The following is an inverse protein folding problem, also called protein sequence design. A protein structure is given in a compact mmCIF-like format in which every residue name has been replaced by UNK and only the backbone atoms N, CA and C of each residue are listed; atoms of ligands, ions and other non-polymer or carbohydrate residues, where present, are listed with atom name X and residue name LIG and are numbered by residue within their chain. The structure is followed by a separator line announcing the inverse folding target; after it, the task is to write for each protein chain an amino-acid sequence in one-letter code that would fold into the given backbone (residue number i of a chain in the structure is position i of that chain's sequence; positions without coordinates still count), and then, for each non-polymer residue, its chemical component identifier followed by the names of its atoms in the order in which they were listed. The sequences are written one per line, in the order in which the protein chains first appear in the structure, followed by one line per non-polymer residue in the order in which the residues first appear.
data_IF_235014378513
#
_entry.id   IF_235014378513
#
_cell.length_a   1.000
_cell.length_b   1.000
_cell.length_c   1.000
_cell.angle_alpha   90.00
_cell.angle_beta   90.00
_cell.angle_gamma   90.00
#
_symmetry.space_group_name_H-M   'P 1'
#
loop_
_entity.id
_entity.type
_entity.pdbx_description
1 polymer ?
#
# COMPACT_ATOMS: atom_id res chain seq x y z
N UNK A 1 -8.04 -0.90 -1.66
CA UNK A 1 -9.10 -1.77 -0.78
C UNK A 1 -9.50 -3.05 -1.46
N UNK A 2 -10.22 -2.32 -2.56
CA UNK A 2 -10.89 -3.02 -3.65
C UNK A 2 -10.15 -4.25 -4.44
N UNK A 3 -9.04 -3.49 -4.82
CA UNK A 3 -7.89 -4.80 -4.86
C UNK A 3 -7.62 -5.93 -4.06
N UNK A 4 -7.47 -5.52 -3.20
CA UNK A 4 -6.77 -6.45 -2.03
C UNK A 4 -7.31 -7.59 -1.17
N UNK A 5 -8.74 -6.83 -0.78
CA UNK A 5 -9.62 -7.04 0.49
C UNK A 5 -10.15 -8.54 0.04
N UNK A 6 -9.81 -9.48 -1.44
CA UNK A 6 -10.34 -10.58 -1.84
C UNK A 6 -8.96 -11.50 -1.88
N UNK A 7 -7.70 -11.06 -1.75
CA UNK A 7 -6.59 -11.75 -1.72
C UNK A 7 -6.90 -13.50 -0.92
N UNK A 8 -7.07 -12.82 0.59
CA UNK A 8 -6.58 -13.75 1.59
C UNK A 8 -8.40 -13.98 2.11
N UNK A 9 -8.78 -13.05 2.15
CA UNK A 9 -10.30 -12.87 2.92
C UNK A 9 -11.19 -14.31 1.89
N UNK A 10 -11.30 -14.18 0.57
CA UNK A 10 -12.09 -15.18 -0.23
C UNK A 10 -11.53 -16.64 0.11
N UNK A 11 -10.03 -16.94 -0.04
CA UNK A 11 -9.72 -18.47 0.50
C UNK A 11 -10.02 -19.03 1.97
N UNK A 12 -10.13 -17.92 2.53
CA UNK A 12 -10.68 -18.34 3.92
C UNK A 12 -12.25 -18.67 3.93
N UNK A 13 -12.72 -18.10 3.43
CA UNK A 13 -14.29 -17.93 3.02
C UNK A 13 -14.81 -19.77 2.42
N UNK A 14 -13.94 -19.64 1.38
CA UNK A 14 -14.02 -21.13 0.49
C UNK A 14 -13.26 -22.32 1.09
N UNK A 15 -12.44 -22.10 2.12
CA UNK A 15 -11.70 -23.05 2.69
C UNK A 15 -10.52 -23.86 1.93
N UNK A 16 -10.46 -23.36 0.78
CA UNK A 16 -9.24 -23.43 0.24
C UNK A 16 -7.98 -23.01 0.96
N UNK A 17 -8.07 -22.05 1.96
CA UNK A 17 -7.30 -21.39 2.77
C UNK A 17 -5.86 -22.99 3.66
N UNK A 18 -6.93 -24.24 3.76
CA UNK A 18 -6.31 -25.03 4.61
C UNK A 18 -5.92 -26.20 3.25
N UNK A 19 -6.13 -26.12 2.31
CA UNK A 19 -5.13 -26.63 1.16
C UNK A 19 -4.05 -25.97 0.85
N UNK A 20 -3.75 -24.78 1.17
CA UNK A 20 -2.75 -24.57 1.15
C UNK A 20 -1.63 -25.02 2.29
N UNK A 21 -2.26 -24.33 3.38
CA UNK A 21 -1.45 -24.92 4.72
C UNK A 21 -1.00 -26.42 5.18
N UNK A 22 -1.51 -27.08 3.94
CA UNK A 22 -1.20 -28.77 4.15
C UNK A 22 0.06 -28.66 2.83
N UNK A 23 0.17 -27.74 2.22
CA UNK A 23 0.95 -27.49 1.17
C UNK A 23 2.94 -27.40 1.90
N UNK A 24 4.05 -27.82 1.66
CA UNK A 24 5.05 -27.35 2.03
C UNK A 24 5.86 -25.97 1.42
N UNK A 25 4.73 -25.07 1.75
CA UNK A 25 5.21 -24.07 1.17
C UNK A 25 4.95 -22.64 2.66
N UNK A 26 5.80 -21.96 2.61
CA UNK A 26 6.41 -20.83 3.86
C UNK A 26 5.07 -20.12 3.78
N UNK A 27 4.35 -19.34 4.95
CA UNK A 27 3.79 -18.48 4.98
C UNK A 27 3.92 -16.77 3.84
N UNK A 28 5.49 -16.75 4.37
CA UNK A 28 5.70 -15.56 3.88
C UNK A 28 6.03 -15.29 2.01
N UNK A 29 5.99 -16.84 1.26
CA UNK A 29 6.05 -16.45 -0.08
C UNK A 29 4.41 -16.51 -0.35
N UNK A 30 3.70 -17.21 0.09
CA UNK A 30 1.69 -16.93 -0.33
C UNK A 30 1.99 -15.62 0.12
N UNK A 31 2.72 -14.67 0.99
CA UNK A 31 2.46 -13.75 1.03
C UNK A 31 3.15 -12.44 -0.08
N UNK A 32 3.94 -12.83 -0.19
CA UNK A 32 4.72 -12.55 -1.12
C UNK A 32 4.59 -12.46 -2.60
N UNK A 33 3.96 -13.61 -2.75
CA UNK A 33 2.71 -14.20 -4.37
C UNK A 33 2.24 -13.31 -4.26
N UNK A 34 1.21 -13.07 -3.68
CA UNK A 34 -0.02 -12.27 -3.54
C UNK A 34 0.00 -11.04 -3.77
N UNK A 35 0.80 -10.64 -3.17
CA UNK A 35 1.45 -9.29 -2.95
C UNK A 35 2.55 -8.90 -4.37
N UNK A 36 2.70 -9.65 -4.98
CA UNK A 36 3.72 -9.23 -6.47
C UNK A 36 2.03 -9.24 -7.35
N UNK A 37 1.41 -10.14 -7.51
CA UNK A 37 0.28 -10.48 -8.01
C UNK A 37 -0.55 -9.04 -7.88
N UNK A 38 -0.89 -8.88 -6.87
CA UNK A 38 -1.37 -7.24 -6.78
C UNK A 38 -0.71 -5.85 -7.35
N UNK A 39 1.16 -5.60 -7.17
CA UNK A 39 1.66 -4.95 -7.80
C UNK A 39 1.35 -5.16 -9.27
N UNK A 40 1.30 -6.26 -9.56
CA UNK A 40 1.54 -6.52 -11.36
C UNK A 40 0.39 -6.20 -12.31
N UNK A 41 -1.47 -6.31 -11.06
CA UNK A 41 -2.07 -5.83 -11.84
C UNK A 41 -2.43 -4.31 -11.55
N UNK A 42 -1.98 -3.85 -10.66
CA UNK A 42 -1.90 -2.06 -10.37
C UNK A 42 -0.97 -1.49 -10.90
N UNK A 43 0.41 -1.95 -11.68
CA UNK A 43 1.39 -1.44 -12.59
C UNK A 43 0.74 -1.79 -14.20
N UNK A 44 0.31 -2.63 -14.32
CA UNK A 44 -0.82 -2.36 -15.38
C UNK A 44 -2.08 -1.64 -16.00
N UNK A 45 -2.72 -0.91 -14.97
CA UNK A 45 -3.37 -0.25 -15.10
C UNK A 45 -2.71 1.30 -14.78
N UNK A 46 -1.37 1.24 -14.29
CA UNK A 46 -0.75 2.44 -14.34
C UNK A 46 -0.07 2.51 -15.87
N UNK A 47 0.90 1.81 -16.77
CA UNK A 47 1.13 2.05 -17.87
C UNK A 47 0.11 2.22 -18.48
N UNK A 48 -1.26 2.50 -18.43
CA UNK A 48 -2.40 3.53 -19.70
C UNK A 48 -2.31 4.47 -19.13
N UNK A 49 -2.02 4.73 -18.10
CA UNK A 49 -1.78 6.59 -18.07
C UNK A 49 -0.98 7.06 -18.67
N UNK A 50 0.35 6.16 -18.78
CA UNK A 50 1.37 6.88 -19.75
C UNK A 50 0.99 7.35 -21.00
N UNK A 51 -0.10 7.12 -21.29
CA UNK A 51 -0.83 7.98 -22.70
C UNK A 51 -1.18 9.20 -22.61
N UNK A 52 -1.66 9.34 -21.24
CA UNK A 52 -1.58 11.07 -21.17
C UNK A 52 -0.08 11.72 -20.95
N UNK A 53 0.81 11.40 -20.40
CA UNK A 53 2.05 11.70 -20.87
C UNK A 53 2.63 11.78 -22.08
N UNK A 54 2.13 11.39 -22.97
CA UNK A 54 2.65 11.04 -24.91
C UNK A 54 1.50 12.05 -25.28
N UNK A 55 0.54 12.50 -24.81
CA UNK A 55 -0.46 13.39 -25.08
C UNK A 55 0.31 15.04 -24.99
N UNK A 56 0.74 14.87 -23.18
CA UNK A 56 0.90 16.14 -23.16
C UNK A 56 2.49 16.46 -23.60
N UNK A 57 3.35 15.89 -24.17
CA UNK A 57 4.58 15.59 -24.80
C UNK A 57 4.54 16.17 -26.45
N UNK A 58 3.25 16.09 -27.01
CA UNK A 58 3.08 16.56 -28.23
C UNK A 58 2.37 17.98 -28.27
N UNK A 59 1.48 18.11 -27.25
CA UNK A 59 0.80 19.17 -27.70
C UNK A 59 1.39 20.68 -26.37
N UNK A 60 2.21 20.08 -25.29
CA UNK A 60 2.21 20.66 -24.53
C UNK A 60 3.78 20.94 -24.22
N UNK A 61 4.44 21.68 -23.17
CA UNK A 61 5.77 21.45 -22.70
C UNK A 61 6.03 21.02 -20.85
N UNK A 62 5.83 19.67 -20.90
CA UNK A 62 5.50 19.12 -19.60
C UNK A 62 7.34 19.19 -19.27
N UNK A 63 7.10 19.08 -18.08
CA UNK A 63 8.27 18.90 -16.73
C UNK A 63 8.35 17.69 -16.78
N UNK A 64 9.17 16.84 -17.40
CA UNK A 64 9.33 15.84 -17.34
C UNK A 64 10.15 14.95 -16.07
N UNK A 65 10.67 15.90 -15.30
CA UNK A 65 11.78 15.68 -13.97
C UNK A 65 9.80 15.35 -13.09
N UNK A 66 9.19 16.08 -12.72
CA UNK A 66 8.39 16.57 -12.40
C UNK A 66 7.18 14.97 -12.23
N UNK A 67 6.90 15.06 -13.67
CA UNK A 67 6.37 14.00 -14.08
C UNK A 67 6.97 12.44 -13.79
N UNK A 68 7.79 12.62 -13.79
CA UNK A 68 8.54 11.13 -13.38
C UNK A 68 8.80 10.88 -11.57
N UNK A 69 9.06 11.76 -10.92
CA UNK A 69 9.06 11.91 -9.58
C UNK A 69 7.79 11.83 -9.34
N UNK A 70 6.98 11.97 -9.89
CA UNK A 70 5.08 12.17 -8.92
C UNK A 70 4.81 10.42 -9.66
N UNK A 71 5.37 9.77 -10.79
CA UNK A 71 4.63 8.61 -11.17
C UNK A 71 5.73 7.35 -10.25
N UNK A 72 7.07 8.23 -10.15
CA UNK A 72 8.02 7.31 -8.82
C UNK A 72 7.44 7.43 -7.43
N UNK A 73 6.87 8.41 -6.79
CA UNK A 73 5.66 8.46 -5.84
C UNK A 73 4.48 7.77 -5.76
N UNK A 74 4.04 7.95 -6.75
CA UNK A 74 2.68 7.28 -6.66
C UNK A 74 2.52 5.80 -7.12
N UNK A 75 3.74 4.79 -7.80
CA UNK A 75 3.99 3.54 -7.60
C UNK A 75 4.62 3.19 -5.98
N UNK A 76 5.20 3.99 -5.31
CA UNK A 76 5.41 3.64 -4.08
C UNK A 76 4.64 4.04 -2.93
N UNK A 77 3.72 4.70 -3.15
CA UNK A 77 2.22 5.20 -2.10
C UNK A 77 1.34 3.92 -2.36
N UNK A 78 0.80 3.84 -3.44
CA UNK A 78 0.29 3.00 -4.03
C UNK A 78 0.72 1.27 -3.66
N UNK A 79 1.70 1.02 -3.66
CA UNK A 79 2.33 -0.33 -3.11
C UNK A 79 2.27 -0.42 -1.43
N UNK A 80 2.57 0.63 -0.53
CA UNK A 80 2.55 0.53 0.43
C UNK A 80 1.18 0.51 1.29
N UNK A 81 0.14 0.66 0.06
CA UNK A 81 -1.41 0.80 0.08
C UNK A 81 -1.78 -0.63 -0.28
N UNK A 82 -1.76 -1.11 -1.18
CA UNK A 82 -1.51 -2.86 -1.38
C UNK A 82 -1.15 -3.61 -0.32
N UNK A 83 -0.22 -3.07 0.42
CA UNK A 83 0.31 -3.99 1.57
C UNK A 83 -0.50 -3.96 2.89
N UNK A 84 -0.62 -2.85 3.02
CA UNK A 84 -1.72 -2.33 4.16
C UNK A 84 -3.15 -2.86 3.68
N UNK A 85 -3.71 -2.70 2.52
CA UNK A 85 -4.96 -3.60 2.30
C UNK A 85 -4.79 -5.57 2.08
N UNK A 86 -3.63 -5.72 2.07
CA UNK A 86 -3.41 -7.10 2.36
C UNK A 86 -3.52 -7.77 3.70
N UNK A 87 -2.69 -6.74 4.62
CA UNK A 87 -2.95 -7.12 6.03
C UNK A 87 -4.30 -7.45 6.31
N UNK A 88 -5.09 -6.46 5.80
CA UNK A 88 -6.46 -6.08 6.39
C UNK A 88 -7.55 -7.16 5.67
N UNK A 89 -6.91 -7.72 4.98
CA UNK A 89 -7.56 -9.17 4.28
C UNK A 89 -7.08 -10.55 5.07
N UNK A 90 -5.88 -10.22 5.32
CA UNK A 90 -5.52 -11.10 6.38
C UNK A 90 -6.17 -11.50 8.16
N UNK A 91 -6.88 -10.18 8.45
CA UNK A 91 -7.37 -9.95 9.72
C UNK A 91 -8.45 -10.26 9.57
N UNK A 92 -9.54 -10.16 8.26
CA UNK A 92 -11.04 -10.96 8.62
C UNK A 92 -10.94 -12.25 7.62
N UNK A 93 -12.20 -12.70 7.34
CA UNK A 93 -12.80 -13.94 7.10
C UNK A 93 -13.53 -13.62 5.89
N UNK A 94 -14.36 -12.04 5.75
CA UNK A 94 -15.39 -11.67 5.23
C UNK A 94 -14.39 -10.51 4.22
N UNK A 95 -15.10 -10.82 2.97
CA UNK A 95 -14.33 -9.56 1.84
C UNK A 95 -14.97 -8.10 2.41
N UNK A 96 -16.57 -8.07 2.31
CA UNK A 96 -16.60 -6.61 2.75
C UNK A 96 -16.01 -6.41 3.64
N UNK A 97 -15.90 -6.65 5.01
CA UNK A 97 -15.25 -6.47 6.18
C UNK A 97 -13.47 -5.90 6.63
N UNK A 98 -13.21 -7.09 5.09
CA UNK A 98 -11.49 -6.88 4.59
C UNK A 98 -11.58 -5.36 3.95
N UNK A 99 -12.07 -5.21 3.07
CA UNK A 99 -12.85 -4.06 2.27
C UNK A 99 -12.43 -2.77 2.98
N UNK A 100 -13.71 -2.78 3.92
CA UNK A 100 -14.25 -1.81 5.08
C UNK A 100 -12.59 -1.33 6.06
N UNK A 101 -12.07 -2.30 6.67
CA UNK A 101 -11.44 -1.87 7.27
C UNK A 101 -9.31 -1.92 6.75
N UNK A 102 -9.18 -2.41 5.62
CA UNK A 102 -8.27 -1.74 4.33
C UNK A 102 -8.60 -0.30 4.51
N UNK A 103 -10.15 0.28 4.06
CA UNK A 103 -10.24 1.42 3.85
C UNK A 103 -10.27 2.16 4.53
N UNK A 104 -10.65 1.95 5.79
CA UNK A 104 -10.11 3.11 7.23
C UNK A 104 -9.13 2.89 7.86
N UNK A 105 -8.07 1.82 7.53
CA UNK A 105 -6.64 2.06 8.04
C UNK A 105 -6.18 3.35 7.04
N UNK A 106 -6.19 3.32 5.62
CA UNK A 106 -5.89 4.16 4.68
C UNK A 106 -6.24 5.58 4.49
N UNK A 107 -7.47 5.67 5.04
CA UNK A 107 -8.07 6.64 5.30
C UNK A 107 -7.46 7.92 6.56
N UNK A 108 -6.99 6.99 7.48
CA UNK A 108 -6.79 7.60 8.54
C UNK A 108 -5.46 7.89 8.88
N UNK A 109 -4.45 6.76 7.79
CA UNK A 109 -3.25 7.36 7.35
C UNK A 109 -2.99 8.27 6.50
N UNK A 110 -4.37 9.35 5.29
CA UNK A 110 -4.29 10.02 4.48
C UNK A 110 -4.84 11.09 5.77
N UNK A 111 -5.29 11.09 6.54
CA UNK A 111 -6.01 11.94 7.77
C UNK A 111 -4.76 12.15 8.75
N UNK A 112 -4.26 12.18 8.52
CA UNK A 112 -2.71 12.36 9.79
C UNK A 112 -2.18 13.94 9.54
N UNK A 113 -2.66 14.25 7.79
CA UNK A 113 -1.51 15.23 7.68
C UNK A 113 -2.45 16.39 7.75
N UNK A 114 -3.98 16.62 7.76
CA UNK A 114 -4.97 17.57 8.40
C UNK A 114 -4.51 17.69 9.68
N UNK A 115 -4.55 16.43 10.78
CA UNK A 115 -4.24 16.93 11.49
C UNK A 115 -3.35 17.12 12.20
N UNK A 116 -1.80 17.28 11.84
CA UNK A 116 -0.68 17.85 12.17
C UNK A 116 -0.37 19.48 11.16
N UNK A 117 -1.07 19.76 10.52
CA UNK A 117 -1.52 21.59 10.55
C UNK A 117 -2.48 21.96 11.33
N UNK A 118 -3.55 21.60 12.13
CA UNK A 118 -4.35 21.61 12.77
C UNK A 118 -3.84 21.67 14.25
N UNK A 119 -3.11 20.98 14.86
CA UNK A 119 -1.91 20.78 16.04
C UNK A 119 -1.24 22.09 16.51
N UNK A 120 -1.06 22.44 17.19
CA UNK A 120 -0.81 23.41 17.95
C UNK A 120 0.67 23.32 18.62
N UNK A 121 0.51 22.00 19.05
CA UNK A 121 2.08 22.03 19.93
C UNK A 121 3.32 21.54 19.13
N UNK A 122 4.11 21.99 19.18
CA UNK A 122 5.37 22.24 17.93
C UNK A 122 5.80 20.56 17.96
N UNK A 123 5.87 19.91 19.04
CA UNK A 123 6.58 18.62 18.71
C UNK A 123 5.31 17.77 18.03
N UNK A 124 4.37 17.58 18.48
CA UNK A 124 3.29 17.03 18.07
C UNK A 124 2.89 16.98 17.02
N UNK A 125 2.99 18.41 16.36
CA UNK A 125 3.06 18.87 14.99
C UNK A 125 4.06 18.29 13.90
N UNK A 126 5.73 18.03 14.48
CA UNK A 126 6.73 17.53 13.49
C UNK A 126 5.99 16.12 13.39
N UNK A 127 6.10 15.02 14.76
CA UNK A 127 5.98 13.72 14.61
C UNK A 127 4.98 13.33 13.37
N UNK A 128 3.32 14.14 13.44
CA UNK A 128 2.29 13.93 13.09
C UNK A 128 3.02 14.44 11.55
N UNK A 129 3.82 14.87 10.68
CA UNK A 129 4.32 14.82 9.49
C UNK A 129 5.19 14.57 9.23
N UNK A 130 5.69 13.41 10.02
CA UNK A 130 6.97 12.51 9.79
C UNK A 130 6.10 11.10 9.57
N UNK A 131 4.80 11.48 9.97
CA UNK A 131 4.13 9.97 9.73
C UNK A 131 3.02 10.21 8.33
N UNK A 132 2.92 11.56 8.32
CA UNK A 132 1.96 11.61 6.93
C UNK A 132 2.40 11.25 5.48
N UNK A 133 1.46 9.89 5.46
CA UNK A 133 1.86 9.38 4.08
C UNK A 133 1.51 10.94 2.86
N UNK A 134 0.84 11.90 3.13
CA UNK A 134 0.44 12.89 2.36
C UNK A 134 2.01 13.63 2.10
N UNK A 135 2.24 13.98 3.17
CA UNK A 135 3.52 14.87 3.44
C UNK A 135 4.73 13.81 2.38
N UNK A 136 5.03 12.93 2.88
CA UNK A 136 5.89 12.63 2.13
C UNK A 136 6.05 12.23 0.32
N UNK A 137 4.49 11.68 0.08
CA UNK A 137 3.94 12.27 -1.32
C UNK A 137 4.41 13.26 -2.42
N UNK A 138 3.96 14.61 -1.41
CA UNK A 138 3.90 15.83 -2.24
C UNK A 138 5.40 16.25 -2.37
N UNK A 139 6.04 15.81 -1.70
CA UNK A 139 7.96 16.34 -2.41
C UNK A 139 8.28 15.37 -3.38
N UNK A 140 7.36 14.04 -3.78
CA UNK A 140 7.86 13.68 -5.22
C UNK A 140 6.36 14.47 -6.51
N UNK A 141 5.48 15.48 -5.72
CA UNK A 141 4.96 15.82 -6.58
C UNK A 141 5.42 17.59 -7.13
N UNK A 142 6.14 17.69 -6.60
CA UNK A 142 7.42 18.80 -6.72
C UNK A 142 8.73 19.01 -7.33
N UNK A 143 8.63 17.62 -7.85
CA UNK A 143 9.84 17.25 -8.34
C UNK A 143 11.24 16.84 -7.53
N UNK A 144 11.07 16.97 -6.65
CA UNK A 144 11.87 16.08 -5.10
C UNK A 144 12.19 14.59 -4.81
N UNK A 145 13.32 13.94 -5.07
CA UNK A 145 13.29 12.69 -4.44
C UNK A 145 14.35 12.36 -3.35
N UNK A 146 13.89 12.72 -2.16
CA UNK A 146 14.58 12.44 -0.78
C UNK A 146 14.60 10.54 -0.67
N UNK A 147 15.64 10.57 0.34
CA UNK A 147 15.94 9.19 0.17
C UNK A 147 14.60 8.76 1.52
N UNK A 148 14.62 10.34 2.29
CA UNK A 148 13.57 9.42 3.43
C UNK A 148 12.25 9.58 3.20
N UNK A 149 11.96 9.77 2.02
CA UNK A 149 10.66 9.51 1.37
C UNK A 149 10.41 8.12 0.85
N UNK A 150 11.39 8.03 0.32
CA UNK A 150 11.47 6.13 -0.57
C UNK A 150 11.54 5.34 0.69
N UNK A 151 12.29 5.40 1.88
CA UNK A 151 12.36 4.77 3.08
C UNK A 151 11.17 4.56 3.51
N UNK A 152 10.44 5.63 3.73
CA UNK A 152 9.21 5.48 4.63
C UNK A 152 8.58 4.83 3.75
N UNK A 153 8.00 4.54 2.36
CA UNK A 153 7.30 3.38 1.69
C UNK A 153 7.87 2.45 1.98
N UNK A 154 9.03 1.93 1.90
CA UNK A 154 9.64 1.05 2.05
C UNK A 154 9.78 0.10 3.58
N UNK A 155 9.58 0.49 4.28
CA UNK A 155 9.49 0.90 5.77
C UNK A 155 7.89 -0.19 6.00
N UNK A 156 6.88 0.96 5.62
CA UNK A 156 5.51 0.50 5.31
C UNK A 156 5.21 -0.77 4.62
N UNK A 157 5.41 -1.09 3.74
CA UNK A 157 5.86 -1.72 2.62
C UNK A 157 5.98 -3.41 3.58
N UNK A 158 7.20 -3.17 3.65
CA UNK A 158 8.02 -4.19 5.06
C UNK A 158 7.52 -4.41 6.02
N UNK A 159 7.10 -3.61 6.65
CA UNK A 159 6.17 -3.98 8.40
C UNK A 159 4.38 -4.05 8.07
N UNK A 160 3.88 -3.95 6.82
CA UNK A 160 3.06 -4.53 6.80
C UNK A 160 3.06 -5.82 6.19
N UNK A 161 3.84 -6.42 5.49
CA UNK A 161 3.89 -7.49 4.58
C UNK A 161 4.60 -9.03 5.90
N UNK A 162 5.12 -8.20 6.99
CA UNK A 162 6.21 -9.32 8.10
C UNK A 162 4.75 -8.72 9.02
N UNK A 163 3.83 -8.32 8.91
CA UNK A 163 2.73 -8.77 9.86
C UNK A 163 1.65 -9.20 9.35
N UNK A 164 1.09 -9.42 8.12
CA UNK A 164 0.48 -10.06 7.24
C UNK A 164 1.17 -11.64 7.78
N UNK A 165 2.29 -11.96 7.31
CA UNK A 165 3.20 -13.33 7.61
C UNK A 165 2.81 -13.59 9.17
N UNK A 166 3.25 -13.14 9.77
CA UNK A 166 2.48 -13.37 11.24
C UNK A 166 1.49 -13.50 11.76
N UNK A 167 0.28 -13.13 11.26
CA UNK A 167 -1.34 -13.11 11.28
C UNK A 167 -1.49 -14.63 11.06
N UNK A 168 -0.98 -14.80 9.36
CA UNK A 168 -0.97 -15.83 9.09
C UNK A 168 -0.37 -17.32 9.67
N UNK A 169 0.57 -16.73 10.18
CA UNK A 169 1.21 -17.97 11.21
C UNK A 169 0.92 -18.51 12.48
N UNK A 170 0.68 -17.17 12.93
CA UNK A 170 -0.33 -17.13 14.09
C UNK A 170 -1.60 -18.04 14.46
N UNK A 171 -2.42 -18.27 13.37
CA UNK A 171 -3.45 -19.36 12.98
C UNK A 171 -3.63 -20.23 12.70
N UNK A 172 -1.98 -20.68 12.07
CA UNK A 172 -1.48 -22.20 12.32
C UNK A 172 -1.60 -22.88 13.32
N UNK A 173 -1.00 -22.31 14.79
CA UNK A 173 -0.63 -22.56 15.77
C UNK A 173 -1.72 -22.65 17.02
N UNK A 174 -3.38 -22.55 16.57
CA UNK A 174 -4.23 -22.30 17.31
C UNK A 174 -4.81 -23.66 16.97
N UNK A 175 -4.75 -24.34 15.98
CA UNK A 175 -5.04 -25.41 16.07
C UNK A 175 -4.53 -26.89 15.64
#
# INVERSE_FOLDING_TARGET
PLLTMRLLSEEKKIGTYELLRTSPIKAYQVVLGKYLASIVIFLSGTLLTLTYVVIMGIYGKPDYGTIFTGYLGFILTMSAFLSIGLLASALSQNQMVAGILGFAIIFILWFIDILSGIVTDDILSNILTEISFLNHYTNFLTGVIDLKDIAFFIFWIILTLTLTTKVIETRTWKN
#
